data_IF_641123660055
#
_entry.id   IF_641123660055
#
_cell.length_a   1.000
_cell.length_b   1.000
_cell.length_c   1.000
_cell.angle_alpha   90.00
_cell.angle_beta   90.00
_cell.angle_gamma   90.00
#
_symmetry.space_group_name_H-M   'P 1'
#
loop_
_entity.id
_entity.type
_entity.pdbx_description
1 polymer ?
#
# COMPACT_ATOMS: atom_id res chain seq x y z
N UNK A 1 44.24 45.38 -17.40
CA UNK A 1 43.44 45.44 -18.26
C UNK A 1 42.09 44.71 -19.08
N UNK A 2 41.13 45.37 -18.73
CA UNK A 2 39.76 45.05 -19.68
C UNK A 2 39.02 44.03 -18.70
N UNK A 3 37.70 44.42 -17.71
CA UNK A 3 36.42 45.15 -18.44
C UNK A 3 35.71 44.53 -19.45
N UNK A 4 34.21 44.73 -19.04
CA UNK A 4 32.72 44.26 -19.63
C UNK A 4 32.37 42.80 -19.66
N UNK A 5 30.94 42.60 -19.04
CA UNK A 5 29.98 43.21 -18.83
C UNK A 5 29.26 42.40 -20.15
N UNK A 6 27.82 41.60 -20.48
CA UNK A 6 26.49 42.06 -20.34
C UNK A 6 26.09 41.01 -20.00
N UNK A 7 25.04 40.51 -19.24
CA UNK A 7 23.62 40.34 -19.39
C UNK A 7 22.88 39.51 -19.87
N UNK A 8 21.74 38.80 -20.22
CA UNK A 8 20.39 38.51 -19.35
C UNK A 8 19.61 37.89 -19.26
N UNK A 9 18.59 37.26 -19.09
CA UNK A 9 16.99 36.33 -19.18
C UNK A 9 16.63 34.99 -19.30
N UNK A 10 16.29 34.84 -17.91
CA UNK A 10 14.92 33.87 -18.12
C UNK A 10 13.86 33.40 -19.01
N UNK A 11 13.81 32.11 -18.99
CA UNK A 11 12.19 31.42 -18.94
C UNK A 11 12.08 29.62 -18.48
N UNK A 12 11.69 29.68 -17.80
CA UNK A 12 10.88 28.68 -17.45
C UNK A 12 9.89 27.94 -18.86
N UNK A 13 9.77 26.80 -19.00
CA UNK A 13 8.45 26.29 -18.57
C UNK A 13 7.78 24.94 -17.51
N UNK A 14 6.90 25.49 -16.30
CA UNK A 14 6.28 24.14 -16.20
C UNK A 14 6.08 23.29 -17.22
N UNK A 15 6.07 21.57 -16.88
CA UNK A 15 4.64 20.90 -17.18
C UNK A 15 4.54 20.01 -15.94
N UNK A 16 3.52 20.48 -15.35
CA UNK A 16 3.00 18.99 -14.32
C UNK A 16 2.15 17.67 -15.13
N UNK A 17 1.89 16.80 -14.45
CA UNK A 17 2.13 15.09 -14.52
C UNK A 17 0.60 14.99 -15.75
N UNK A 18 0.58 13.90 -16.39
CA UNK A 18 -0.25 13.16 -17.31
C UNK A 18 -1.33 12.92 -16.07
N UNK A 19 -2.44 12.88 -16.24
CA UNK A 19 -3.63 12.58 -15.74
C UNK A 19 -4.58 11.70 -16.48
N UNK A 20 -5.10 10.61 -15.29
CA UNK A 20 -6.24 9.50 -15.69
C UNK A 20 -7.46 9.87 -16.78
N UNK A 21 -7.38 9.52 -17.99
CA UNK A 21 -8.61 9.41 -18.68
C UNK A 21 -9.45 7.90 -19.22
N UNK A 22 -10.02 7.50 -18.97
CA UNK A 22 -10.88 6.55 -20.00
C UNK A 22 -11.58 6.89 -20.91
N UNK A 23 -11.59 6.02 -21.73
CA UNK A 23 -12.64 6.64 -22.73
C UNK A 23 -14.07 6.35 -22.67
N UNK A 24 -14.85 7.00 -22.95
CA UNK A 24 -16.15 7.61 -22.38
C UNK A 24 -17.16 6.60 -23.47
N UNK A 25 -18.01 6.38 -23.46
CA UNK A 25 -19.01 6.31 -23.72
C UNK A 25 -19.60 6.61 -25.25
N UNK A 26 -19.71 5.64 -26.22
CA UNK A 26 -20.53 6.05 -27.42
C UNK A 26 -21.88 5.44 -27.51
N UNK A 27 -23.11 6.18 -27.77
CA UNK A 27 -24.50 5.76 -27.88
C UNK A 27 -24.64 5.82 -28.69
N UNK A 28 -25.34 4.62 -29.80
CA UNK A 28 -26.22 4.89 -30.56
C UNK A 28 -26.45 3.29 -31.19
N UNK A 29 -27.31 2.47 -31.09
CA UNK A 29 -28.63 2.40 -32.05
C UNK A 29 -29.43 0.70 -31.29
N UNK A 30 -30.75 0.94 -31.23
CA UNK A 30 -31.70 -0.14 -31.81
C UNK A 30 -32.14 -1.64 -30.66
N UNK A 31 -33.08 -0.83 -30.14
CA UNK A 31 -33.56 -2.48 -28.82
C UNK A 31 -34.40 -3.29 -30.47
N UNK A 32 -34.97 -4.23 -29.85
CA UNK A 32 -36.03 -4.28 -29.52
C UNK A 32 -36.62 -5.63 -28.18
N UNK A 33 -36.62 -5.03 -27.55
CA UNK A 33 -37.70 -5.59 -26.43
C UNK A 33 -37.68 -7.50 -26.50
N UNK A 34 -37.47 -7.90 -25.01
CA UNK A 34 -37.75 -9.29 -24.54
C UNK A 34 -38.23 -8.75 -23.16
N UNK A 35 -39.50 -8.58 -22.30
CA UNK A 35 -39.28 -8.43 -21.10
C UNK A 35 -39.24 -9.81 -20.26
N UNK A 36 -38.00 -9.31 -19.54
CA UNK A 36 -37.97 -10.17 -18.67
C UNK A 36 -38.51 -9.74 -17.06
N UNK A 37 -39.49 -10.53 -16.91
CA UNK A 37 -39.93 -10.01 -15.09
C UNK A 37 -39.30 -10.46 -14.32
N UNK A 38 -38.48 -9.78 -13.42
CA UNK A 38 -37.58 -9.78 -12.33
C UNK A 38 -38.29 -10.53 -11.34
N UNK A 39 -37.68 -12.13 -11.74
CA UNK A 39 -38.04 -12.73 -10.06
C UNK A 39 -36.91 -12.34 -9.46
N UNK A 40 -37.14 -12.05 -8.32
CA UNK A 40 -36.53 -11.75 -7.17
C UNK A 40 -35.31 -12.96 -6.57
N UNK A 41 -34.34 -13.29 -6.94
CA UNK A 41 -33.60 -14.48 -6.41
C UNK A 41 -32.90 -14.10 -5.30
N UNK A 42 -33.27 -14.33 -3.96
CA UNK A 42 -32.54 -14.07 -2.93
C UNK A 42 -30.93 -14.41 -2.86
N UNK A 43 -30.27 -13.57 -3.03
CA UNK A 43 -28.91 -13.92 -3.30
C UNK A 43 -28.14 -13.72 -1.67
N UNK A 44 -28.36 -14.85 -1.26
CA UNK A 44 -28.06 -15.20 -0.07
C UNK A 44 -26.29 -15.17 0.03
N UNK A 45 -25.80 -13.79 0.58
CA UNK A 45 -24.18 -14.11 0.64
C UNK A 45 -23.57 -14.90 1.01
N UNK A 46 -23.43 -15.96 0.32
CA UNK A 46 -22.10 -16.99 0.61
C UNK A 46 -21.00 -16.54 0.66
N UNK A 47 -20.15 -16.23 1.46
CA UNK A 47 -18.97 -15.53 1.20
C UNK A 47 -18.16 -17.07 0.99
N UNK A 48 -17.56 -17.22 -0.07
CA UNK A 48 -17.00 -19.26 -0.56
C UNK A 48 -15.25 -18.51 -0.30
N UNK A 49 -15.03 -19.13 1.24
CA UNK A 49 -13.57 -18.84 1.91
C UNK A 49 -12.63 -19.09 0.43
N UNK A 50 -11.69 -18.02 0.58
CA UNK A 50 -10.90 -18.13 -0.65
C UNK A 50 -9.82 -19.41 -0.93
N UNK A 51 -9.95 -19.86 0.82
CA UNK A 51 -8.85 -20.94 1.04
C UNK A 51 -9.70 -22.37 0.41
N UNK A 52 -11.03 -21.96 -0.23
CA UNK A 52 -11.40 -23.45 -0.91
C UNK A 52 -10.79 -22.99 -2.38
N UNK A 53 -10.76 -22.25 -2.87
CA UNK A 53 -10.24 -22.13 -4.55
C UNK A 53 -9.07 -22.57 -4.19
N UNK A 54 -8.09 -22.06 -3.51
CA UNK A 54 -6.40 -23.11 -3.52
C UNK A 54 -6.42 -24.34 -2.61
N UNK A 55 -7.32 -25.20 -2.16
CA UNK A 55 -7.43 -26.28 -1.94
C UNK A 55 -7.03 -27.53 -3.03
N UNK A 56 -5.72 -27.46 -3.56
CA UNK A 56 -5.10 -28.72 -4.29
C UNK A 56 -5.24 -30.00 -3.71
N UNK A 57 -6.70 -30.54 -3.31
CA UNK A 57 -6.00 -31.93 -2.85
C UNK A 57 -5.46 -33.23 -3.43
N UNK A 58 -3.73 -33.04 -3.22
CA UNK A 58 -3.07 -34.20 -4.05
C UNK A 58 -3.36 -35.65 -4.09
N UNK A 59 -4.30 -35.96 -3.25
CA UNK A 59 -4.95 -37.28 -2.94
C UNK A 59 -5.81 -37.63 -3.88
N UNK A 60 -6.24 -36.79 -4.52
CA UNK A 60 -7.38 -37.09 -5.60
C UNK A 60 -6.85 -37.10 -7.03
N UNK A 61 -5.28 -37.08 -7.53
CA UNK A 61 -4.73 -37.18 -8.64
C UNK A 61 -4.21 -38.66 -8.05
N UNK A 62 -3.73 -39.10 -7.04
CA UNK A 62 -3.35 -40.64 -6.91
C UNK A 62 -4.27 -41.52 -7.42
N UNK A 63 -4.39 -42.24 -8.62
CA UNK A 63 -5.04 -43.14 -8.95
C UNK A 63 -4.68 -44.19 -8.07
N UNK A 64 -5.24 -45.12 -7.77
CA UNK A 64 -4.60 -46.32 -6.69
C UNK A 64 -4.19 -47.27 -7.96
N UNK A 65 -4.29 -47.28 -9.23
CA UNK A 65 -4.01 -48.14 -10.12
C UNK A 65 -2.90 -47.56 -10.71
N UNK A 66 -1.77 -48.01 -9.85
CA UNK A 66 -0.52 -48.27 -10.63
C UNK A 66 0.66 -48.41 -9.29
N UNK A 67 0.33 -49.35 -8.10
CA UNK A 67 0.73 -50.05 -7.28
C UNK A 67 1.64 -51.51 -8.06
N UNK A 68 1.80 -51.30 -9.48
CA UNK A 68 1.88 -52.71 -10.17
C UNK A 68 3.23 -52.54 -10.72
N UNK A 69 4.08 -51.89 -11.31
CA UNK A 69 5.55 -52.39 -11.18
C UNK A 69 6.79 -52.04 -10.89
N UNK A 70 6.95 -52.31 -9.08
CA UNK A 70 8.56 -52.40 -9.39
C UNK A 70 9.32 -52.96 -10.08
N UNK A 71 9.61 -52.07 -11.22
CA UNK A 71 10.81 -52.30 -12.13
C UNK A 71 11.95 -51.19 -11.39
N UNK A 72 12.33 -52.50 -10.33
CA UNK A 72 13.77 -51.88 -9.92
C UNK A 72 14.74 -51.08 -11.46
N UNK A 73 14.18 -50.20 -11.64
CA UNK A 73 15.08 -49.09 -12.50
C UNK A 73 16.19 -49.96 -12.73
N UNK A 74 16.90 -50.77 -13.00
CA UNK A 74 18.18 -51.08 -13.23
C UNK A 74 19.04 -50.24 -13.23
N UNK A 75 19.45 -49.75 -12.32
CA UNK A 75 20.39 -48.27 -12.00
C UNK A 75 21.66 -48.85 -12.82
N UNK A 76 21.45 -48.15 -14.20
CA UNK A 76 22.63 -48.69 -14.81
C UNK A 76 24.37 -48.20 -14.04
N UNK A 77 24.94 -49.09 -13.47
CA UNK A 77 25.92 -48.34 -12.82
C UNK A 77 26.90 -47.43 -13.44
N UNK A 78 26.92 -48.09 -14.67
CA UNK A 78 27.81 -46.53 -15.34
C UNK A 78 27.42 -45.00 -15.79
N UNK A 79 25.52 -45.09 -15.81
CA UNK A 79 25.43 -43.33 -15.84
C UNK A 79 25.44 -42.98 -14.34
N UNK A 80 25.46 -43.93 -13.30
CA UNK A 80 25.85 -42.68 -11.87
C UNK A 80 27.36 -42.70 -11.63
N UNK A 81 27.95 -43.58 -12.12
CA UNK A 81 29.84 -43.56 -12.32
C UNK A 81 29.69 -42.48 -13.19
N UNK A 82 29.20 -41.98 -14.08
CA UNK A 82 29.73 -41.10 -15.24
C UNK A 82 28.82 -39.46 -14.21
N UNK A 83 27.75 -39.62 -13.75
CA UNK A 83 27.44 -38.48 -13.33
C UNK A 83 28.47 -37.96 -11.91
N UNK A 84 28.78 -39.00 -11.45
CA UNK A 84 29.68 -38.71 -10.45
C UNK A 84 30.96 -38.44 -10.19
N UNK A 85 31.27 -38.56 -11.85
CA UNK A 85 32.69 -38.44 -12.66
C UNK A 85 32.55 -37.07 -12.94
N UNK A 86 31.20 -36.17 -13.83
CA UNK A 86 30.76 -35.12 -13.99
C UNK A 86 31.29 -34.31 -12.44
N UNK A 87 30.62 -34.77 -11.59
CA UNK A 87 30.58 -33.89 -10.14
C UNK A 87 31.90 -33.73 -9.31
N UNK A 88 32.78 -34.94 -9.70
CA UNK A 88 33.85 -34.75 -9.28
C UNK A 88 34.90 -33.61 -10.40
N UNK A 89 34.48 -33.25 -11.53
CA UNK A 89 35.07 -32.31 -12.50
C UNK A 89 34.50 -31.07 -12.07
N UNK A 90 33.22 -30.81 -11.61
CA UNK A 90 32.88 -29.87 -11.41
C UNK A 90 32.91 -29.16 -9.90
N UNK A 91 33.68 -30.26 -9.35
CA UNK A 91 34.64 -29.99 -7.74
C UNK A 91 36.16 -29.17 -8.04
N UNK A 92 36.85 -29.44 -9.56
CA UNK A 92 37.75 -29.10 -9.72
C UNK A 92 37.93 -27.66 -9.82
N UNK A 93 39.13 -27.18 -10.50
CA UNK A 93 39.23 -25.58 -10.17
C UNK A 93 38.75 -25.13 -11.95
N UNK A 94 37.27 -24.20 -11.50
CA UNK A 94 36.76 -23.87 -12.63
C UNK A 94 37.39 -23.00 -13.77
N UNK A 95 38.91 -22.69 -13.90
CA UNK A 95 39.89 -22.87 -14.57
C UNK A 95 40.13 -23.89 -15.59
N UNK A 96 40.13 -25.34 -14.71
CA UNK A 96 41.02 -26.04 -15.35
C UNK A 96 39.51 -27.21 -16.67
N UNK A 97 38.72 -26.47 -16.37
CA UNK A 97 36.95 -27.32 -16.71
C UNK A 97 37.22 -26.03 -17.97
N UNK A 98 37.70 -24.77 -18.03
CA UNK A 98 37.50 -23.82 -19.40
C UNK A 98 38.77 -23.87 -20.23
N UNK A 99 39.63 -24.31 -19.64
CA UNK A 99 41.14 -24.66 -20.61
C UNK A 99 40.78 -25.87 -21.52
N UNK A 100 39.99 -27.33 -20.47
CA UNK A 100 39.26 -28.33 -21.28
C UNK A 100 38.36 -28.97 -21.10
N UNK A 101 37.81 -28.66 -22.12
CA UNK A 101 36.18 -29.02 -22.24
C UNK A 101 35.49 -30.08 -22.72
N UNK A 102 36.90 -31.15 -22.81
CA UNK A 102 36.17 -32.45 -23.47
C UNK A 102 36.42 -33.30 -22.92
N UNK A 103 36.73 -33.13 -21.52
CA UNK A 103 36.07 -34.55 -20.55
C UNK A 103 34.98 -34.78 -20.35
N UNK A 104 34.42 -33.28 -19.79
CA UNK A 104 32.82 -32.97 -19.60
C UNK A 104 31.75 -33.30 -21.08
N UNK A 105 31.87 -32.72 -22.33
CA UNK A 105 31.06 -33.47 -22.99
C UNK A 105 31.14 -34.65 -23.49
N UNK A 106 32.47 -35.30 -23.22
CA UNK A 106 32.49 -36.73 -23.34
C UNK A 106 31.57 -37.36 -22.29
N UNK A 107 31.79 -37.30 -21.31
CA UNK A 107 30.97 -37.81 -20.06
C UNK A 107 29.37 -37.78 -20.58
N UNK A 108 28.88 -36.41 -20.95
CA UNK A 108 27.51 -36.08 -21.06
C UNK A 108 27.24 -36.84 -22.50
N UNK A 109 27.81 -36.72 -23.44
CA UNK A 109 27.54 -37.65 -24.80
C UNK A 109 27.40 -39.33 -24.16
N UNK A 110 28.13 -39.80 -23.83
CA UNK A 110 28.06 -40.68 -23.10
C UNK A 110 26.85 -40.95 -22.28
N UNK A 111 26.75 -40.48 -21.57
CA UNK A 111 25.15 -40.25 -20.56
C UNK A 111 23.77 -40.06 -21.81
N UNK A 112 23.92 -39.61 -22.49
CA UNK A 112 22.92 -38.98 -23.71
C UNK A 112 22.92 -40.52 -24.70
N UNK A 113 23.63 -41.72 -25.00
CA UNK A 113 23.85 -42.06 -25.62
C UNK A 113 23.10 -43.38 -24.42
N UNK A 114 22.86 -43.13 -23.23
CA UNK A 114 22.05 -44.52 -22.41
C UNK A 114 20.89 -44.19 -22.22
N UNK A 115 20.13 -42.69 -22.45
CA UNK A 115 18.67 -42.39 -22.19
C UNK A 115 17.57 -42.51 -23.75
N UNK A 116 17.04 -44.13 -22.75
CA UNK A 116 16.31 -44.02 -23.90
C UNK A 116 15.04 -43.37 -23.71
N UNK A 117 13.92 -43.44 -24.80
CA UNK A 117 12.77 -42.45 -25.19
C UNK A 117 12.13 -42.93 -23.75
N UNK A 118 11.26 -43.75 -23.21
CA UNK A 118 11.11 -43.78 -21.64
C UNK A 118 11.97 -43.60 -20.81
N UNK A 119 13.14 -42.67 -20.67
CA UNK A 119 13.91 -42.23 -19.80
C UNK A 119 13.21 -40.78 -20.38
N UNK A 120 13.47 -40.53 -21.18
CA UNK A 120 13.28 -39.03 -21.61
C UNK A 120 11.52 -38.38 -20.99
N UNK A 121 11.14 -39.35 -21.47
CA UNK A 121 9.70 -39.49 -21.16
C UNK A 121 9.34 -39.12 -19.42
N UNK A 122 9.92 -39.86 -18.64
CA UNK A 122 10.13 -40.04 -17.44
C UNK A 122 10.39 -38.37 -16.47
N UNK A 123 11.80 -38.31 -17.32
CA UNK A 123 12.60 -37.07 -17.06
C UNK A 123 12.12 -35.47 -17.60
N UNK A 124 11.22 -35.48 -18.34
CA UNK A 124 10.45 -34.68 -18.98
C UNK A 124 9.87 -33.39 -17.76
N UNK A 125 9.07 -33.75 -16.54
CA UNK A 125 8.43 -33.29 -15.95
C UNK A 125 9.36 -32.69 -14.85
N UNK A 126 10.28 -33.18 -14.46
CA UNK A 126 12.11 -32.91 -13.91
C UNK A 126 12.39 -31.94 -14.59
N UNK A 127 12.91 -32.03 -15.45
CA UNK A 127 13.15 -31.01 -16.55
C UNK A 127 13.11 -29.80 -16.71
N UNK A 128 11.25 -29.54 -16.45
CA UNK A 128 10.51 -28.67 -16.20
C UNK A 128 10.32 -28.23 -15.42
N UNK A 129 10.42 -28.52 -14.01
CA UNK A 129 10.38 -27.94 -13.27
C UNK A 129 11.40 -27.29 -12.59
N UNK A 130 13.22 -28.23 -13.27
CA UNK A 130 14.55 -27.42 -12.65
C UNK A 130 14.05 -25.82 -13.49
N UNK A 131 13.57 -26.05 -14.57
CA UNK A 131 14.11 -25.14 -16.09
C UNK A 131 13.24 -23.59 -15.04
N UNK A 132 12.01 -23.85 -14.21
CA UNK A 132 11.23 -22.72 -13.88
C UNK A 132 11.85 -22.39 -12.57
N UNK A 133 12.44 -23.59 -12.02
CA UNK A 133 13.21 -23.00 -10.58
C UNK A 133 13.12 -21.49 -9.99
N UNK A 134 14.20 -21.07 -10.84
CA UNK A 134 14.49 -19.76 -10.75
C UNK A 134 13.54 -18.89 -10.89
N UNK A 135 12.87 -18.34 -11.54
CA UNK A 135 11.62 -17.60 -11.94
C UNK A 135 10.55 -17.82 -10.98
N UNK A 136 10.02 -19.16 -10.16
CA UNK A 136 9.44 -19.09 -9.01
C UNK A 136 10.03 -18.78 -7.76
N UNK A 137 11.65 -18.94 -7.86
CA UNK A 137 11.92 -18.38 -6.54
C UNK A 137 12.09 -16.68 -6.40
N UNK A 138 12.17 -16.41 -7.68
CA UNK A 138 11.75 -14.70 -8.02
C UNK A 138 10.86 -13.98 -7.66
N UNK A 139 9.80 -14.55 -7.69
CA UNK A 139 8.29 -14.65 -7.66
C UNK A 139 7.76 -14.93 -6.53
N UNK A 140 8.57 -15.55 -5.59
CA UNK A 140 8.49 -15.62 -4.42
C UNK A 140 9.16 -14.85 -3.87
N UNK A 141 10.08 -14.15 -3.85
CA UNK A 141 10.86 -13.11 -3.40
C UNK A 141 10.01 -11.84 -4.03
N UNK A 142 9.39 -11.30 -4.94
CA UNK A 142 8.35 -10.62 -5.18
C UNK A 142 7.30 -10.68 -4.30
N UNK A 143 6.77 -11.93 -4.05
CA UNK A 143 5.38 -11.44 -3.29
C UNK A 143 6.09 -10.87 -1.77
N UNK A 144 7.34 -11.67 -1.27
CA UNK A 144 7.17 -11.59 -0.03
C UNK A 144 7.60 -10.05 0.64
N UNK A 145 8.47 -9.39 -0.45
CA UNK A 145 9.47 -8.00 -0.56
C UNK A 145 7.69 -6.83 -0.72
N UNK A 146 6.87 -7.57 -1.60
CA UNK A 146 5.60 -6.74 -1.39
C UNK A 146 4.40 -6.77 0.01
N UNK A 147 4.75 -7.96 0.20
CA UNK A 147 3.81 -8.26 1.93
C UNK A 147 4.78 -7.32 2.79
N UNK A 148 5.78 -7.43 2.44
CA UNK A 148 6.44 -6.43 3.99
C UNK A 148 6.51 -4.95 3.59
N UNK A 149 6.36 -4.64 2.33
CA UNK A 149 6.42 -3.25 2.35
C UNK A 149 5.07 -2.64 2.66
N UNK A 150 3.31 -3.02 1.92
CA UNK A 150 2.11 -3.06 2.53
C UNK A 150 1.94 -3.32 3.99
N UNK A 151 2.65 -4.15 4.80
CA UNK A 151 3.01 -4.16 6.46
C UNK A 151 3.07 -2.72 6.59
N UNK A 152 4.30 -2.63 6.20
CA UNK A 152 4.79 -1.20 6.51
C UNK A 152 4.22 -0.34 6.59
N UNK A 153 3.50 0.34 5.33
CA UNK A 153 2.73 1.56 4.75
C UNK A 153 1.19 1.50 5.41
N UNK A 154 0.15 -0.04 6.03
CA UNK A 154 -0.16 0.19 6.80
C UNK A 154 0.11 0.53 8.40
N UNK A 155 1.07 -0.11 8.76
CA UNK A 155 1.39 0.20 10.11
C UNK A 155 1.70 2.01 9.89
N UNK A 156 2.47 2.61 9.11
CA UNK A 156 2.40 4.07 9.10
C UNK A 156 1.27 5.14 9.09
N UNK A 157 0.23 4.53 8.30
CA UNK A 157 -1.02 4.79 8.11
C UNK A 157 -1.78 4.75 9.37
N UNK A 158 -1.90 3.41 10.36
CA UNK A 158 -1.99 3.41 11.52
C UNK A 158 -2.13 4.15 12.71
N UNK A 159 -0.29 5.08 12.25
CA UNK A 159 0.14 5.72 13.24
C UNK A 159 -0.44 6.74 13.11
N UNK A 160 -0.87 7.58 11.81
CA UNK A 160 -1.35 8.60 11.26
C UNK A 160 -2.80 8.76 11.75
N UNK A 161 -3.33 7.59 11.88
CA UNK A 161 -4.84 7.71 12.09
C UNK A 161 -4.48 7.85 13.79
N UNK A 162 -3.91 7.91 14.47
CA UNK A 162 -3.64 7.46 15.37
C UNK A 162 -3.14 9.06 15.91
N UNK A 163 -2.80 9.68 15.68
CA UNK A 163 -2.09 11.03 15.68
C UNK A 163 -3.54 11.81 15.38
N UNK A 164 -4.10 11.60 14.34
CA UNK A 164 -5.09 12.50 13.68
C UNK A 164 -6.05 12.32 14.83
N UNK A 165 -6.63 11.13 15.56
CA UNK A 165 -7.38 11.26 16.28
C UNK A 165 -7.55 11.62 17.38
N UNK A 166 -6.01 12.14 18.48
CA UNK A 166 -5.22 12.94 19.58
C UNK A 166 -5.63 14.21 19.26
N UNK A 167 -5.73 14.36 18.07
CA UNK A 167 -5.36 16.26 17.54
C UNK A 167 -6.85 16.61 17.41
N UNK A 168 -7.82 15.43 17.12
CA UNK A 168 -9.52 15.81 16.91
C UNK A 168 -9.62 15.93 18.17
N UNK A 169 -9.45 15.47 19.20
CA UNK A 169 -9.82 15.22 20.65
C UNK A 169 -9.45 16.35 21.45
N UNK A 170 -7.89 16.83 21.00
CA UNK A 170 -7.69 18.05 21.19
C UNK A 170 -8.79 19.73 21.06
N UNK A 171 -8.70 19.63 19.60
CA UNK A 171 -9.70 20.42 19.13
C UNK A 171 -10.67 20.24 19.52
N UNK A 172 -11.68 19.13 19.78
CA UNK A 172 -13.13 19.00 20.30
C UNK A 172 -12.99 19.81 21.79
N UNK A 173 -11.95 19.55 22.71
CA UNK A 173 -11.85 20.19 23.70
C UNK A 173 -11.80 21.59 24.34
N UNK A 174 -10.75 22.11 22.83
CA UNK A 174 -10.53 23.79 22.74
C UNK A 174 -12.01 23.78 22.36
N UNK A 175 -12.51 23.81 21.37
CA UNK A 175 -14.07 24.01 21.01
C UNK A 175 -14.84 24.33 22.44
N UNK A 176 -15.13 23.22 22.99
CA UNK A 176 -15.83 23.16 23.98
C UNK A 176 -15.89 24.16 25.26
N UNK A 177 -14.53 24.35 25.32
CA UNK A 177 -13.94 25.49 26.34
C UNK A 177 -14.28 27.41 25.51
N UNK A 178 -14.06 27.43 24.27
CA UNK A 178 -14.42 28.15 23.53
C UNK A 178 -16.31 28.47 23.88
N UNK A 179 -17.10 27.47 23.15
CA UNK A 179 -18.12 27.39 23.83
C UNK A 179 -18.84 27.83 25.04
N UNK A 180 -18.00 27.31 26.15
CA UNK A 180 -18.08 27.61 27.00
C UNK A 180 -18.25 29.10 27.84
N UNK A 181 -16.90 29.51 27.49
CA UNK A 181 -16.94 30.85 27.24
C UNK A 181 -17.72 31.86 26.23
N UNK A 182 -18.24 31.54 25.73
CA UNK A 182 -19.21 31.97 24.41
C UNK A 182 -20.72 32.12 25.27
N UNK A 183 -21.12 31.28 25.93
CA UNK A 183 -22.25 31.39 26.86
C UNK A 183 -22.04 31.69 27.83
N UNK A 184 -20.65 32.30 28.15
CA UNK A 184 -20.98 33.42 29.75
C UNK A 184 -20.72 34.40 28.82
N UNK A 185 -20.57 35.26 27.89
CA UNK A 185 -20.54 36.22 27.33
C UNK A 185 -22.13 37.44 27.85
N UNK A 186 -23.55 36.74 27.68
CA UNK A 186 -24.46 37.53 27.65
C UNK A 186 -24.34 38.20 29.30
N UNK A 187 -23.88 36.98 30.18
CA UNK A 187 -23.99 36.93 32.06
C UNK A 187 -22.86 38.29 32.20
N UNK A 188 -21.95 37.96 31.80
CA UNK A 188 -21.10 39.08 31.66
C UNK A 188 -20.95 40.56 31.56
N UNK A 189 -21.92 40.71 29.99
CA UNK A 189 -22.55 42.01 29.41
C UNK A 189 -23.75 42.25 30.20
N UNK A 190 -24.09 41.85 30.97
CA UNK A 190 -25.61 42.18 32.03
C UNK A 190 -24.89 42.74 32.71
N UNK A 191 -23.64 41.52 33.81
CA UNK A 191 -23.18 42.44 35.11
C UNK A 191 -22.85 43.77 34.58
N UNK A 192 -21.92 44.02 33.91
CA UNK A 192 -21.07 45.41 33.08
C UNK A 192 -21.92 46.52 32.92
N UNK A 193 -22.71 45.93 32.29
CA UNK A 193 -24.12 46.93 31.90
C UNK A 193 -24.57 47.45 32.86
N UNK A 194 -24.86 46.62 34.26
CA UNK A 194 -25.40 47.24 35.64
C UNK A 194 -24.70 48.01 36.57
N UNK A 195 -23.39 47.58 36.51
CA UNK A 195 -22.03 48.10 36.97
C UNK A 195 -21.80 49.68 36.54
N UNK A 196 -22.30 49.87 35.07
CA UNK A 196 -22.17 50.99 34.60
C UNK A 196 -22.99 52.43 35.20
N UNK A 197 -24.87 51.28 34.88
CA UNK A 197 -26.14 51.62 35.69
C UNK A 197 -25.18 52.77 36.61
N UNK A 198 -24.93 51.64 37.45
CA UNK A 198 -24.67 52.31 39.36
C UNK A 198 -23.45 53.08 39.22
N UNK A 199 -22.59 53.16 38.36
CA UNK A 199 -21.50 54.35 38.40
C UNK A 199 -22.13 55.38 37.57
N UNK A 200 -22.72 55.60 36.65
CA UNK A 200 -23.92 56.40 36.09
C UNK A 200 -24.81 57.53 37.21
N UNK A 201 -25.29 56.40 37.89
CA UNK A 201 -26.38 57.35 39.06
C UNK A 201 -25.40 57.69 40.08
N UNK A 202 -23.91 57.11 40.58
CA UNK A 202 -23.24 57.62 41.54
C UNK A 202 -23.15 59.50 41.09
N UNK A 203 -22.57 59.12 39.97
CA UNK A 203 -21.24 60.53 39.27
C UNK A 203 -23.14 61.36 39.14
N UNK A 204 -24.14 61.42 38.34
CA UNK A 204 -25.10 62.30 38.44
C UNK A 204 -25.68 62.78 40.11
N UNK A 205 -25.55 61.83 41.18
CA UNK A 205 -25.67 62.58 42.62
C UNK A 205 -24.83 63.27 43.09
N UNK A 206 -23.38 63.43 42.41
CA UNK A 206 -22.20 63.78 43.27
C UNK A 206 -22.73 65.46 42.43
N UNK A 207 -22.84 65.63 40.74
CA UNK A 207 -22.75 66.13 40.42
C UNK A 207 -24.04 67.31 40.80
N UNK A 208 -25.06 66.71 41.67
CA UNK A 208 -26.00 67.60 41.90
C UNK A 208 -25.59 67.91 43.61
N UNK A 209 -24.78 67.54 43.89
CA UNK A 209 -24.34 67.69 45.19
C UNK A 209 -23.58 68.94 44.83
N UNK A 210 -22.85 68.89 44.05
CA UNK A 210 -21.68 70.01 43.75
C UNK A 210 -22.40 71.57 43.23
N UNK A 211 -23.39 71.31 42.38
CA UNK A 211 -24.73 72.30 41.95
C UNK A 211 -25.23 73.50 43.09
N UNK A 212 -25.31 72.88 44.31
CA UNK A 212 -25.83 73.32 45.37
C UNK A 212 -24.96 74.63 46.19
N UNK A 213 -23.83 75.09 45.48
CA UNK A 213 -22.80 76.01 46.12
C UNK A 213 -23.54 77.40 46.17
N UNK A 214 -24.41 78.26 46.54
CA UNK A 214 -24.82 79.55 46.92
C UNK A 214 -24.13 80.44 45.85
N UNK A 215 -23.95 81.22 44.28
CA UNK A 215 -23.62 81.78 43.74
C UNK A 215 -23.51 82.89 44.89
N UNK A 216 -22.23 83.27 45.13
CA UNK A 216 -22.17 84.35 46.16
C UNK A 216 -21.89 85.46 45.32
N UNK A 217 -22.76 86.48 45.38
CA UNK A 217 -23.01 87.54 44.57
C UNK A 217 -22.27 88.19 45.50
N UNK A 218 -21.13 88.91 44.58
CA UNK A 218 -20.60 89.79 45.23
C UNK A 218 -20.90 91.33 44.39
N UNK A 219 -22.31 91.49 45.57
CA UNK A 219 -22.56 93.09 45.71
C UNK A 219 -21.45 93.68 46.52
N UNK A 220 -20.87 94.42 46.89
CA UNK A 220 -20.07 95.69 47.38
C UNK A 220 -19.63 97.04 46.31
N UNK A 221 -20.33 97.69 46.13
CA UNK A 221 -19.59 99.08 45.77
C UNK A 221 -19.93 99.88 47.26
#
# INVERSE_FOLDING_TARGET
MNQSSIEERTTQPETSPLSSQSPRIIADKEDPEHGIQQQEIPIQAANPSTSDLFSFNIDEFVDDEDTGTSHSMQNHPDIKDQLSAILQLFRQNTSVLLENTEPIQRLFRQIMTHLTDKMITLLTPAAFIESHYYEVQGARKRIADRQANYAQSLKALETERDQLMLELDRVNKAVAKAQGRLNDYPITIQEKKKELADSINQVCRQHRQVKDIPSFDEEDL
#
